data_IF_738063095151
#
_entry.id   IF_738063095151
#
_cell.length_a   1.000
_cell.length_b   1.000
_cell.length_c   1.000
_cell.angle_alpha   90.00
_cell.angle_beta   90.00
_cell.angle_gamma   90.00
#
_symmetry.space_group_name_H-M   'P 1'
#
loop_
_entity.id
_entity.type
_entity.pdbx_description
1 polymer ?
#
# COMPACT_ATOMS: atom_id res chain seq x y z
N UNK A 1 -10.31 -45.62 5.65
CA UNK A 1 -9.49 -44.03 4.72
C UNK A 1 -10.05 -43.01 5.97
N UNK A 2 -9.29 -41.90 6.62
CA UNK A 2 -9.78 -41.64 7.00
C UNK A 2 -9.89 -39.75 6.36
N UNK A 3 -11.66 -39.69 6.60
CA UNK A 3 -12.01 -38.51 5.59
C UNK A 3 -11.64 -36.81 6.90
N UNK A 4 -11.44 -35.85 5.74
CA UNK A 4 -11.21 -34.97 6.80
C UNK A 4 -12.19 -33.52 5.48
N UNK A 5 -12.68 -32.84 6.03
CA UNK A 5 -13.56 -31.43 5.58
C UNK A 5 -12.72 -30.32 5.63
N UNK A 6 -12.02 -29.88 4.17
CA UNK A 6 -11.47 -29.05 4.19
C UNK A 6 -12.62 -27.92 3.55
N UNK A 7 -12.02 -26.66 4.47
CA UNK A 7 -12.74 -25.59 3.99
C UNK A 7 -11.93 -24.34 3.76
N UNK A 8 -11.77 -24.09 2.14
CA UNK A 8 -10.98 -23.04 1.48
C UNK A 8 -11.23 -21.62 2.17
N UNK A 9 -11.03 -21.22 3.02
CA UNK A 9 -11.70 -20.01 3.10
C UNK A 9 -11.48 -18.55 2.22
N UNK A 10 -9.79 -18.65 1.29
CA UNK A 10 -9.19 -18.01 0.39
C UNK A 10 -8.15 -18.07 -0.26
N UNK A 11 -8.04 -18.12 -1.53
CA UNK A 11 -7.37 -17.76 -2.61
C UNK A 11 -6.61 -16.78 -2.94
N UNK A 12 -5.32 -16.60 -2.48
CA UNK A 12 -4.36 -15.66 -2.66
C UNK A 12 -3.55 -15.58 -3.70
N UNK A 13 -2.88 -15.12 -4.95
CA UNK A 13 -2.15 -15.03 -5.82
C UNK A 13 -1.90 -13.51 -6.14
N UNK A 14 -0.90 -13.34 -7.40
CA UNK A 14 -0.55 -12.68 -8.19
C UNK A 14 -1.56 -12.61 -9.14
N UNK A 15 -0.95 -11.28 -9.84
CA UNK A 15 -2.52 -10.88 -11.19
C UNK A 15 -2.32 -11.79 -12.34
N UNK A 16 -1.25 -12.65 -12.62
CA UNK A 16 -1.28 -13.94 -13.56
C UNK A 16 -1.55 -14.69 -13.20
N UNK A 17 -1.13 -15.44 -12.12
CA UNK A 17 -1.70 -16.45 -11.35
C UNK A 17 -3.18 -16.66 -11.17
N UNK A 18 -3.69 -15.61 -10.70
CA UNK A 18 -4.98 -14.78 -10.35
C UNK A 18 -5.91 -15.10 -11.53
N UNK A 19 -5.59 -14.63 -12.63
CA UNK A 19 -6.30 -14.59 -13.73
C UNK A 19 -6.35 -16.40 -14.65
N UNK A 20 -5.45 -16.82 -14.14
CA UNK A 20 -5.31 -18.36 -14.52
C UNK A 20 -5.85 -19.16 -14.03
N UNK A 21 -6.06 -18.63 -13.07
CA UNK A 21 -6.63 -19.79 -11.89
C UNK A 21 -8.86 -19.70 -12.07
N UNK A 22 -9.23 -18.41 -12.10
CA UNK A 22 -9.88 -18.07 -11.99
C UNK A 22 -10.40 -18.43 -13.66
N UNK A 23 -9.84 -18.37 -14.68
CA UNK A 23 -9.88 -18.11 -15.93
C UNK A 23 -10.47 -17.00 -16.39
N UNK A 24 -10.30 -15.55 -16.20
CA UNK A 24 -10.51 -14.46 -16.38
C UNK A 24 -9.30 -13.54 -17.20
N UNK A 25 -9.81 -12.65 -17.71
CA UNK A 25 -8.95 -12.29 -18.58
C UNK A 25 -7.36 -11.86 -17.71
N UNK A 26 -5.93 -11.74 -18.03
CA UNK A 26 -5.12 -11.61 -17.86
C UNK A 26 -4.77 -9.94 -17.67
N UNK A 27 -4.14 -9.47 -16.83
CA UNK A 27 -3.94 -7.89 -16.65
C UNK A 27 -4.11 -6.79 -17.47
N UNK A 28 -3.39 -7.72 -18.58
CA UNK A 28 -3.03 -6.77 -19.88
C UNK A 28 -4.65 -6.64 -20.62
N UNK A 29 -5.54 -7.47 -20.37
CA UNK A 29 -6.89 -7.35 -21.47
C UNK A 29 -7.91 -6.48 -20.75
N UNK A 30 -9.19 -6.46 -21.91
CA UNK A 30 -10.76 -5.90 -21.40
C UNK A 30 -10.93 -6.59 -20.43
N UNK A 31 -11.57 -6.00 -19.65
CA UNK A 31 -12.47 -6.72 -18.47
C UNK A 31 -11.43 -7.81 -17.42
N UNK A 32 -10.79 -7.16 -17.55
CA UNK A 32 -9.71 -7.93 -16.57
C UNK A 32 -9.66 -7.37 -15.16
N UNK A 33 -10.35 -6.60 -14.82
CA UNK A 33 -10.91 -6.32 -13.33
C UNK A 33 -11.46 -7.67 -12.65
N UNK A 34 -10.93 -8.40 -11.46
CA UNK A 34 -11.67 -9.49 -11.56
C UNK A 34 -12.89 -8.76 -10.32
N UNK A 35 -13.26 -7.68 -9.96
CA UNK A 35 -14.20 -7.64 -8.88
C UNK A 35 -15.37 -6.43 -9.74
N UNK A 36 -15.30 -5.95 -10.33
CA UNK A 36 -15.95 -4.94 -11.64
C UNK A 36 -16.12 -5.65 -12.77
N UNK A 37 -17.14 -5.24 -13.25
CA UNK A 37 -17.06 -4.92 -15.12
C UNK A 37 -16.69 -3.70 -15.80
N UNK A 38 -15.56 -2.83 -15.48
CA UNK A 38 -15.16 -1.88 -16.22
C UNK A 38 -14.52 -2.63 -17.29
N UNK A 39 -14.75 -2.05 -18.33
CA UNK A 39 -13.88 -2.19 -19.62
C UNK A 39 -12.87 -1.18 -19.73
N UNK A 40 -11.58 -1.79 -20.03
CA UNK A 40 -10.42 -0.86 -20.40
C UNK A 40 -10.37 -0.20 -21.57
N UNK A 41 -9.80 0.94 -21.31
CA UNK A 41 -9.76 1.29 -22.55
C UNK A 41 -8.06 1.45 -23.06
N UNK A 42 -7.89 1.61 -24.49
CA UNK A 42 -6.64 1.45 -25.04
C UNK A 42 -6.23 2.52 -24.88
N UNK A 43 -4.28 3.08 -23.88
CA UNK A 43 -3.90 3.64 -24.46
C UNK A 43 -3.43 4.27 -25.94
N UNK A 44 -3.38 5.19 -26.36
CA UNK A 44 -3.37 5.73 -28.10
C UNK A 44 -1.78 5.67 -28.46
N UNK A 45 -0.91 5.86 -27.42
CA UNK A 45 0.59 5.75 -27.30
C UNK A 45 1.52 4.12 -27.17
N UNK A 46 1.19 3.45 -26.56
CA UNK A 46 1.64 2.23 -26.10
C UNK A 46 0.77 1.19 -26.13
N UNK A 47 -0.62 1.08 -27.09
CA UNK A 47 -1.38 0.58 -27.07
C UNK A 47 -1.45 -1.01 -26.39
N UNK A 48 -1.16 -0.68 -24.86
CA UNK A 48 -1.68 -1.72 -23.59
C UNK A 48 -3.14 -0.86 -23.11
N UNK A 49 -3.62 -1.42 -21.90
CA UNK A 49 -4.87 -1.31 -21.79
C UNK A 49 -4.55 -0.58 -20.06
N UNK A 50 -5.49 0.94 -20.21
CA UNK A 50 -5.69 1.32 -19.14
C UNK A 50 -7.32 1.05 -18.04
N UNK A 51 -6.98 1.36 -17.19
CA UNK A 51 -8.06 1.50 -16.05
C UNK A 51 -8.32 2.70 -15.53
N UNK A 52 -8.75 3.88 -16.22
CA UNK A 52 -8.69 5.30 -15.40
C UNK A 52 -9.69 5.14 -14.43
N UNK A 53 -8.77 5.68 -13.70
CA UNK A 53 -10.34 6.51 -12.29
C UNK A 53 -11.44 7.49 -13.11
N UNK A 54 -10.98 8.06 -14.48
CA UNK A 54 -12.60 8.91 -14.82
C UNK A 54 -13.36 8.28 -15.46
N UNK A 55 -12.72 6.86 -16.30
CA UNK A 55 -13.86 5.69 -16.94
C UNK A 55 -14.38 4.95 -15.57
N UNK A 56 -13.67 4.69 -14.56
CA UNK A 56 -14.62 4.07 -13.47
C UNK A 56 -15.38 4.70 -13.16
N UNK A 57 -15.24 6.39 -12.73
CA UNK A 57 -16.01 7.25 -11.72
C UNK A 57 -17.11 7.77 -12.87
N UNK A 58 -17.54 7.48 -14.01
CA UNK A 58 -18.40 7.92 -14.89
C UNK A 58 -19.42 6.79 -14.87
N UNK A 59 -18.53 5.73 -15.35
CA UNK A 59 -19.30 4.38 -16.13
C UNK A 59 -19.99 3.72 -14.90
N UNK A 60 -19.53 3.90 -13.45
CA UNK A 60 -19.80 3.45 -11.92
C UNK A 60 -19.92 1.80 -12.10
N UNK A 61 -19.18 0.74 -12.98
CA UNK A 61 -19.19 -0.47 -13.14
C UNK A 61 -19.75 -1.48 -12.19
N UNK A 62 -20.24 -2.11 -12.31
CA UNK A 62 -21.48 -3.14 -12.20
C UNK A 62 -19.95 -3.85 -11.06
N UNK A 63 -20.32 -4.05 -9.87
CA UNK A 63 -19.73 -5.34 -8.95
C UNK A 63 -20.00 -6.73 -9.52
N UNK A 64 -18.81 -7.61 -9.87
CA UNK A 64 -19.12 -8.96 -10.01
C UNK A 64 -19.30 -9.89 -9.04
N UNK A 65 -20.68 -10.53 -9.29
CA UNK A 65 -20.69 -11.84 -8.46
C UNK A 65 -20.93 -13.30 -8.87
N UNK A 66 -21.32 -14.25 -8.31
CA UNK A 66 -20.66 -15.54 -8.62
C UNK A 66 -21.88 -15.64 -9.54
N UNK A 67 -23.00 -15.25 -9.44
CA UNK A 67 -23.92 -15.76 -10.77
C UNK A 67 -23.84 -14.97 -11.84
N UNK A 68 -22.89 -13.76 -11.75
CA UNK A 68 -22.51 -13.07 -13.32
C UNK A 68 -21.24 -13.86 -13.96
N UNK A 69 -20.05 -14.34 -12.98
CA UNK A 69 -19.70 -14.78 -13.14
C UNK A 69 -19.84 -16.05 -13.93
N UNK A 70 -20.50 -16.79 -13.02
CA UNK A 70 -21.26 -18.13 -13.86
C UNK A 70 -22.13 -17.88 -15.16
N UNK A 71 -23.16 -16.85 -14.89
CA UNK A 71 -23.82 -17.12 -16.37
C UNK A 71 -22.58 -16.65 -18.08
N UNK A 72 -22.01 -15.80 -17.54
CA UNK A 72 -20.67 -15.34 -18.14
C UNK A 72 -19.70 -16.72 -18.76
N UNK A 73 -19.39 -17.57 -17.89
CA UNK A 73 -18.66 -18.71 -17.91
C UNK A 73 -19.44 -19.60 -18.89
N UNK A 74 -20.79 -20.03 -18.81
CA UNK A 74 -21.90 -20.46 -19.26
C UNK A 74 -21.94 -20.15 -20.67
N UNK A 75 -22.27 -19.12 -20.67
CA UNK A 75 -21.73 -18.46 -22.34
C UNK A 75 -21.05 -18.49 -22.87
N UNK A 76 -19.64 -18.23 -22.57
CA UNK A 76 -18.73 -18.45 -23.21
C UNK A 76 -18.45 -20.07 -23.79
N UNK A 77 -19.16 -21.51 -22.62
CA UNK A 77 -18.41 -22.65 -23.19
C UNK A 77 -19.31 -22.66 -24.14
N UNK A 78 -20.85 -22.42 -24.41
CA UNK A 78 -21.53 -22.34 -25.61
C UNK A 78 -21.43 -22.06 -26.65
N UNK A 79 -20.73 -20.76 -26.58
CA UNK A 79 -20.46 -20.14 -27.92
C UNK A 79 -18.81 -19.83 -28.14
N UNK A 80 -18.07 -20.59 -27.55
CA UNK A 80 -16.86 -20.23 -27.81
C UNK A 80 -16.09 -18.89 -27.84
N UNK A 81 -17.05 -18.09 -26.88
CA UNK A 81 -16.72 -16.71 -27.22
C UNK A 81 -16.50 -15.91 -26.26
N UNK A 82 -15.07 -15.54 -24.90
CA UNK A 82 -15.46 -14.99 -24.06
C UNK A 82 -16.36 -14.23 -23.62
N UNK A 83 -17.38 -13.59 -22.43
CA UNK A 83 -18.03 -12.66 -21.66
C UNK A 83 -17.53 -12.08 -21.29
N UNK A 84 -17.47 -10.96 -20.91
CA UNK A 84 -17.05 -9.91 -20.40
C UNK A 84 -15.38 -9.91 -19.81
N UNK A 85 -14.87 -11.08 -20.25
CA UNK A 85 -13.25 -11.05 -19.94
C UNK A 85 -13.26 -12.52 -19.10
N UNK A 86 -14.68 -13.08 -18.99
CA UNK A 86 -14.65 -15.02 -18.66
C UNK A 86 -14.66 -15.50 -19.76
N UNK A 87 -13.43 -16.85 -19.66
CA UNK A 87 -12.95 -17.85 -20.62
C UNK A 87 -13.75 -19.11 -20.08
N UNK A 88 -14.32 -19.29 -19.43
CA UNK A 88 -15.08 -20.65 -19.24
C UNK A 88 -15.44 -21.19 -17.61
N UNK A 89 -16.07 -22.02 -17.42
CA UNK A 89 -16.13 -22.17 -15.73
C UNK A 89 -14.75 -22.22 -14.98
N UNK A 90 -14.31 -21.86 -14.02
CA UNK A 90 -13.10 -22.27 -13.29
C UNK A 90 -12.99 -23.50 -12.45
N UNK A 91 -12.37 -24.52 -12.43
CA UNK A 91 -12.48 -25.52 -11.37
C UNK A 91 -12.45 -25.44 -9.87
N UNK A 92 -12.55 -24.08 -9.69
CA UNK A 92 -12.15 -23.64 -8.23
C UNK A 92 -13.80 -22.78 -8.14
N UNK A 93 -14.53 -22.46 -9.09
CA UNK A 93 -16.17 -22.32 -8.91
C UNK A 93 -17.16 -23.38 -7.63
N UNK A 94 -16.78 -24.65 -8.05
CA UNK A 94 -17.33 -25.70 -7.24
C UNK A 94 -16.50 -25.76 -5.95
N UNK A 95 -15.77 -24.85 -5.44
CA UNK A 95 -15.01 -25.43 -4.15
C UNK A 95 -15.00 -23.56 -3.25
N UNK A 96 -15.11 -22.71 -4.32
CA UNK A 96 -14.83 -21.16 -3.36
C UNK A 96 -15.96 -20.66 -4.49
N UNK A 97 -16.21 -19.15 -4.11
CA UNK A 97 -16.66 -18.00 -4.51
C UNK A 97 -16.07 -16.89 -5.19
N UNK A 98 -16.04 -17.43 -6.44
CA UNK A 98 -15.51 -16.17 -7.77
C UNK A 98 -16.27 -15.47 -7.66
N UNK A 99 -15.88 -14.16 -7.42
CA UNK A 99 -14.83 -13.29 -7.06
C UNK A 99 -14.56 -13.27 -5.59
N UNK A 100 -15.32 -13.39 -4.99
CA UNK A 100 -15.02 -12.85 -3.78
C UNK A 100 -14.10 -13.63 -2.67
N UNK A 101 -14.25 -14.76 -2.77
CA UNK A 101 -12.47 -15.06 -2.05
C UNK A 101 -11.45 -15.70 -3.04
N UNK A 102 -11.53 -15.08 -4.38
CA UNK A 102 -10.16 -14.97 -4.59
C UNK A 102 -9.88 -13.75 -4.49
N UNK A 103 -8.81 -13.07 -3.90
CA UNK A 103 -8.55 -11.65 -3.07
C UNK A 103 -7.33 -11.52 -3.59
N UNK A 104 -7.13 -10.23 -3.31
CA UNK A 104 -5.83 -9.11 -3.77
C UNK A 104 -4.73 -9.20 -3.33
N UNK A 105 -3.63 -9.45 -3.45
CA UNK A 105 -2.80 -9.98 -2.51
C UNK A 105 -2.02 -8.00 -2.56
N UNK A 106 -1.89 -7.79 -1.31
CA UNK A 106 -1.78 -6.14 -1.49
C UNK A 106 0.01 -6.18 -1.18
N UNK A 107 0.77 -7.44 -1.16
CA UNK A 107 2.11 -7.92 -1.13
C UNK A 107 2.45 -7.50 -2.88
N UNK A 108 1.76 -8.21 -3.86
CA UNK A 108 2.13 -8.09 -4.83
C UNK A 108 1.79 -7.05 -5.27
N UNK A 109 0.74 -5.97 -5.10
CA UNK A 109 0.04 -5.01 -5.59
C UNK A 109 0.96 -3.83 -5.59
N UNK A 110 0.33 -3.81 -4.23
CA UNK A 110 0.97 -2.44 -3.08
C UNK A 110 2.68 -2.31 -2.93
N UNK A 111 3.52 -3.12 -3.00
CA UNK A 111 5.39 -3.26 -2.43
C UNK A 111 5.85 -3.55 -3.94
N UNK A 112 5.63 -4.63 -4.28
CA UNK A 112 6.57 -5.40 -5.38
C UNK A 112 5.66 -4.32 -6.90
N UNK A 113 4.53 -3.97 -7.26
CA UNK A 113 3.57 -3.40 -7.80
C UNK A 113 4.15 -1.97 -7.97
N UNK A 114 3.31 -1.25 -6.89
CA UNK A 114 3.22 0.06 -7.22
C UNK A 114 3.90 1.13 -6.44
N UNK A 115 5.00 0.61 -5.59
CA UNK A 115 6.15 1.04 -4.86
C UNK A 115 7.18 1.01 -5.61
N UNK A 116 7.42 0.02 -6.19
CA UNK A 116 8.41 -0.03 -7.69
C UNK A 116 8.27 0.89 -8.88
N UNK A 117 7.02 1.04 -9.34
CA UNK A 117 6.54 1.97 -10.59
C UNK A 117 6.78 3.56 -9.54
N UNK A 118 6.57 3.92 -8.54
CA UNK A 118 6.70 4.97 -7.56
C UNK A 118 8.08 5.45 -7.89
N UNK A 119 8.86 4.68 -7.33
CA UNK A 119 10.05 4.46 -6.88
C UNK A 119 10.93 4.92 -8.39
N UNK A 120 10.36 4.22 -9.57
CA UNK A 120 11.25 4.84 -11.08
C UNK A 120 10.52 5.88 -11.10
N UNK A 121 9.55 6.28 -10.88
CA UNK A 121 8.78 7.62 -11.16
C UNK A 121 9.57 8.73 -10.07
N UNK A 122 9.93 8.74 -9.65
CA UNK A 122 10.35 9.44 -8.51
C UNK A 122 11.95 9.67 -8.83
N UNK A 123 12.38 8.56 -9.01
CA UNK A 123 14.35 8.78 -9.92
C UNK A 123 14.16 9.81 -10.99
N UNK A 124 13.28 9.50 -11.77
CA UNK A 124 13.12 10.51 -13.28
C UNK A 124 13.09 12.11 -12.44
N UNK A 125 12.59 12.44 -11.66
CA UNK A 125 12.81 13.92 -11.13
C UNK A 125 13.79 13.80 -10.34
N UNK A 126 14.52 13.23 -10.22
CA UNK A 126 15.59 13.33 -9.26
C UNK A 126 17.17 13.90 -9.71
N UNK A 127 17.51 14.25 -9.17
CA UNK A 127 19.32 14.64 -9.89
C UNK A 127 20.28 14.09 -9.01
N UNK A 128 21.30 13.54 -9.58
CA UNK A 128 22.41 12.61 -9.11
C UNK A 128 22.84 12.88 -7.79
N UNK A 129 23.03 14.18 -7.12
CA UNK A 129 22.70 14.67 -6.18
C UNK A 129 21.88 14.14 -5.28
N UNK A 130 20.86 13.94 -5.45
CA UNK A 130 19.50 13.91 -4.46
C UNK A 130 19.20 12.31 -4.15
N UNK A 131 20.04 11.43 -5.25
CA UNK A 131 19.56 10.02 -5.56
C UNK A 131 21.15 10.25 -4.36
N UNK A 132 22.46 10.28 -4.16
CA UNK A 132 23.82 10.32 -3.36
C UNK A 132 23.06 10.42 -1.88
N UNK A 133 22.52 11.37 -1.56
CA UNK A 133 21.71 12.32 -0.59
C UNK A 133 20.96 11.50 0.53
N UNK A 134 19.91 10.78 -0.84
CA UNK A 134 18.99 9.35 -0.39
C UNK A 134 19.70 7.95 0.47
N UNK A 135 20.88 8.06 -0.38
CA UNK A 135 21.64 6.54 -0.38
C UNK A 135 22.56 6.71 1.17
N UNK A 136 23.03 8.35 1.12
CA UNK A 136 23.81 8.63 2.81
C UNK A 136 22.76 8.39 3.64
N UNK A 137 21.55 8.95 3.54
CA UNK A 137 20.54 8.65 4.48
C UNK A 137 20.25 7.62 4.94
N UNK A 138 19.40 6.57 3.51
CA UNK A 138 19.25 5.49 3.83
C UNK A 138 20.41 4.37 4.61
N UNK A 139 21.99 4.97 4.28
CA UNK A 139 22.63 4.21 4.97
C UNK A 139 23.29 4.71 6.39
N UNK A 140 22.59 5.78 6.82
CA UNK A 140 23.00 6.48 8.37
C UNK A 140 21.52 6.09 9.34
N UNK A 141 20.70 6.13 8.85
CA UNK A 141 19.54 5.76 9.76
C UNK A 141 20.00 4.28 10.41
N UNK A 142 19.39 4.20 11.25
CA UNK A 142 19.45 3.10 12.61
C UNK A 142 18.18 2.04 12.36
N UNK A 143 18.23 1.02 11.64
CA UNK A 143 17.07 0.27 11.95
C UNK A 143 16.82 -0.36 13.44
N UNK A 144 15.57 -0.38 13.22
CA UNK A 144 15.38 -1.79 14.62
C UNK A 144 15.52 -2.68 14.91
N UNK A 145 15.89 -3.42 16.05
CA UNK A 145 16.08 -4.82 15.80
C UNK A 145 15.34 -6.01 15.47
N UNK A 146 14.08 -5.31 15.14
CA UNK A 146 12.76 -6.03 14.72
C UNK A 146 12.64 -6.16 12.85
N UNK A 147 13.82 -5.10 12.43
CA UNK A 147 13.74 -5.38 10.94
C UNK A 147 14.85 -6.56 10.59
N UNK A 148 14.26 -7.17 9.49
CA UNK A 148 14.81 -8.46 9.32
C UNK A 148 16.06 -7.59 8.59
N UNK A 149 16.64 -6.51 7.52
CA UNK A 149 17.97 -5.98 7.25
C UNK A 149 17.32 -4.42 7.03
N UNK A 150 18.87 -3.90 6.93
CA UNK A 150 18.34 -2.70 5.77
C UNK A 150 18.68 -3.01 4.46
N UNK A 151 17.56 -1.64 3.93
CA UNK A 151 17.32 -1.63 2.42
C UNK A 151 18.57 -1.73 2.15
N UNK A 152 18.81 -1.88 0.92
CA UNK A 152 19.94 -1.76 -0.49
C UNK A 152 19.71 -0.05 -0.10
N UNK A 153 20.95 0.34 -1.22
CA UNK A 153 20.97 1.87 -1.77
C UNK A 153 19.75 2.16 -2.85
N UNK A 154 19.37 3.00 -2.64
CA UNK A 154 18.07 3.52 -3.81
C UNK A 154 18.49 3.88 -5.76
N UNK A 155 19.60 3.71 -5.18
CA UNK A 155 19.82 4.12 -6.88
C UNK A 155 19.75 2.05 -7.32
N UNK A 156 19.96 1.26 -6.36
CA UNK A 156 19.59 0.05 -6.64
C UNK A 156 18.03 -1.02 -6.28
N UNK A 157 17.55 0.27 -6.31
CA UNK A 157 15.77 -0.13 -5.49
C UNK A 157 15.15 -1.19 -6.06
N UNK A 158 15.76 -1.59 -7.95
CA UNK A 158 14.92 -2.80 -8.41
C UNK A 158 15.49 -3.69 -8.08
N UNK A 159 16.33 -3.96 -6.94
CA UNK A 159 16.60 -5.47 -6.61
C UNK A 159 16.48 -5.29 -4.96
N UNK A 160 15.66 -4.78 -4.38
CA UNK A 160 14.61 -4.19 -2.85
C UNK A 160 14.09 -5.62 -3.06
N UNK A 161 13.88 -6.83 -2.34
CA UNK A 161 13.12 -7.74 -1.86
C UNK A 161 11.60 -6.71 -1.42
N UNK A 162 11.07 -7.52 -1.36
CA UNK A 162 9.33 -7.20 -0.81
C UNK A 162 9.46 -6.64 0.70
N UNK A 163 10.54 -7.04 1.34
CA UNK A 163 10.62 -7.11 2.81
C UNK A 163 11.41 -5.78 3.45
N UNK A 164 12.16 -5.21 2.38
CA UNK A 164 12.71 -3.95 1.88
C UNK A 164 11.73 -2.77 1.93
N UNK A 165 11.20 -3.06 0.23
CA UNK A 165 10.03 -2.23 -0.25
C UNK A 165 8.99 -1.92 0.72
N UNK A 166 8.46 -3.05 1.57
CA UNK A 166 7.58 -2.99 2.93
C UNK A 166 7.98 -1.64 4.09
N UNK A 167 9.15 -2.16 4.07
CA UNK A 167 9.98 -0.90 5.08
C UNK A 167 10.11 0.07 4.77
N UNK A 168 10.79 0.40 3.23
CA UNK A 168 10.82 1.88 2.47
C UNK A 168 9.39 2.60 2.96
N UNK A 169 8.10 2.01 2.29
CA UNK A 169 6.73 2.45 1.62
C UNK A 169 6.29 2.68 3.26
N UNK A 170 6.55 1.78 4.08
CA UNK A 170 6.06 2.46 5.54
C UNK A 170 6.72 3.17 6.55
N UNK A 171 7.64 3.27 6.73
CA UNK A 171 8.42 3.91 7.64
C UNK A 171 9.49 5.05 6.41
N UNK A 172 9.88 4.92 5.69
CA UNK A 172 11.03 5.47 5.75
C UNK A 172 10.68 6.70 3.67
N UNK A 173 9.73 6.15 3.28
CA UNK A 173 9.59 7.11 1.69
C UNK A 173 8.66 8.36 2.29
N UNK A 174 7.98 8.75 3.12
CA UNK A 174 7.31 9.83 3.37
C UNK A 174 8.47 10.80 4.07
N UNK A 175 9.05 10.60 4.90
CA UNK A 175 9.86 11.58 5.65
C UNK A 175 10.52 11.51 4.65
N UNK A 176 11.61 11.26 3.85
CA UNK A 176 12.39 11.29 2.48
C UNK A 176 11.37 11.99 1.81
N UNK A 177 10.40 11.95 1.06
CA UNK A 177 9.84 12.53 0.08
C UNK A 177 10.20 13.98 0.48
N UNK A 178 9.69 14.46 1.85
CA UNK A 178 9.32 15.51 2.44
C UNK A 178 10.53 16.28 2.45
N UNK A 179 12.05 15.76 2.83
CA UNK A 179 13.26 16.19 2.67
C UNK A 179 13.77 16.47 1.50
N UNK A 180 13.22 15.72 0.42
CA UNK A 180 13.79 16.18 -0.93
C UNK A 180 13.03 16.97 -1.65
N UNK A 181 12.06 18.28 -1.17
CA UNK A 181 11.53 19.25 -1.43
C UNK A 181 12.64 20.40 -2.04
N UNK A 182 13.00 21.19 -2.83
CA UNK A 182 11.50 20.90 -4.23
C UNK A 182 11.65 19.66 -4.95
N UNK A 183 12.64 19.15 -5.38
CA UNK A 183 12.80 18.00 -5.92
C UNK A 183 11.78 16.77 -6.21
N UNK A 184 10.99 16.92 -5.46
CA UNK A 184 9.64 16.19 -5.19
C UNK A 184 9.00 17.45 -5.00
N UNK A 185 7.99 17.70 -5.73
CA UNK A 185 6.76 18.97 -4.96
C UNK A 185 5.71 18.37 -4.21
N UNK A 186 5.13 19.39 -3.21
CA UNK A 186 4.05 19.14 -2.31
C UNK A 186 2.91 18.59 -2.93
N UNK A 187 2.29 18.53 -4.04
CA UNK A 187 1.55 17.31 -4.73
C UNK A 187 1.87 15.77 -4.25
N UNK A 188 3.01 15.57 -4.98
CA UNK A 188 3.77 14.13 -4.84
C UNK A 188 3.61 13.44 -3.14
N UNK A 189 4.37 14.68 -2.72
CA UNK A 189 4.17 14.16 -0.91
C UNK A 189 2.48 13.94 -0.46
N UNK A 190 1.68 14.57 -0.97
CA UNK A 190 0.06 14.82 -0.53
C UNK A 190 -0.94 13.88 -1.30
N UNK A 191 -0.12 13.37 -2.50
CA UNK A 191 -0.49 12.06 -3.22
C UNK A 191 0.17 10.81 -2.61
N UNK A 192 0.91 10.78 -2.56
CA UNK A 192 1.75 9.93 -1.83
C UNK A 192 1.29 8.93 0.20
N UNK A 193 1.27 10.64 0.69
CA UNK A 193 0.33 10.06 1.89
C UNK A 193 -0.96 9.87 1.93
N UNK A 194 -1.70 10.07 0.76
CA UNK A 194 -2.94 9.35 0.50
C UNK A 194 -2.94 7.87 0.27
N UNK A 195 -1.75 7.56 -0.15
CA UNK A 195 -1.80 5.79 -0.72
C UNK A 195 -1.23 5.45 0.64
N UNK A 196 -0.68 5.59 1.44
CA UNK A 196 0.42 5.45 2.83
C UNK A 196 -0.47 5.30 3.73
N UNK A 197 -1.27 5.94 4.30
CA UNK A 197 -2.35 6.25 5.24
C UNK A 197 -3.74 5.31 4.79
N UNK A 198 -3.88 5.09 3.50
CA UNK A 198 -5.21 4.16 3.24
C UNK A 198 -4.27 2.59 2.97
N UNK A 199 -3.05 2.61 2.85
CA UNK A 199 -3.00 0.94 3.10
C UNK A 199 -2.70 0.98 4.24
N UNK A 200 -1.81 1.51 5.26
CA UNK A 200 -1.04 1.40 6.65
C UNK A 200 -2.65 1.26 7.29
N UNK A 201 -3.64 1.85 7.16
CA UNK A 201 -5.10 1.76 7.91
C UNK A 201 -5.86 0.22 7.59
N UNK A 202 -5.79 -0.03 6.10
CA UNK A 202 -6.44 -0.91 5.26
C UNK A 202 -6.03 -2.37 6.09
N UNK A 203 -4.59 -2.38 6.02
CA UNK A 203 -3.75 -3.57 6.41
C UNK A 203 -4.16 -3.85 8.08
N UNK A 204 -4.76 -3.16 9.30
CA UNK A 204 -5.01 -3.11 10.57
C UNK A 204 -6.08 -1.73 10.91
N UNK A 205 -7.44 -2.52 10.82
CA UNK A 205 -8.39 -1.24 11.17
C UNK A 205 -9.07 -2.06 12.49
N UNK A 206 -9.91 -1.39 13.24
CA UNK A 206 -10.39 -1.85 14.06
C UNK A 206 -12.11 -1.83 13.96
N UNK A 207 -12.81 -0.63 13.45
CA UNK A 207 -13.46 -0.11 13.31
C UNK A 207 -14.15 0.02 11.78
N UNK A 208 -15.55 -0.54 11.34
CA UNK A 208 -15.57 -0.21 9.59
C UNK A 208 -15.38 1.04 9.18
N UNK A 209 -15.87 1.91 10.06
CA UNK A 209 -15.79 3.51 9.31
C UNK A 209 -14.49 3.93 9.27
N UNK A 210 -13.02 3.53 9.77
CA UNK A 210 -11.40 3.12 9.01
C UNK A 210 -12.13 3.35 7.45
N UNK A 211 -12.60 2.22 6.97
CA UNK A 211 -12.40 1.82 5.87
C UNK A 211 -13.24 2.33 4.95
N UNK A 212 -14.43 2.99 5.25
CA UNK A 212 -15.16 4.06 4.68
C UNK A 212 -14.37 5.15 4.53
N UNK A 213 -13.68 5.41 5.49
CA UNK A 213 -12.50 6.84 5.10
C UNK A 213 -11.62 6.61 4.03
N UNK A 214 -10.82 5.45 4.46
CA UNK A 214 -9.93 5.18 3.38
C UNK A 214 -10.06 5.30 1.57
N UNK A 215 -11.59 4.46 1.23
CA UNK A 215 -12.00 4.48 0.12
C UNK A 215 -12.52 5.84 -0.31
N UNK A 216 -12.69 7.28 0.48
CA UNK A 216 -12.54 8.32 -0.11
C UNK A 216 -10.98 8.92 -0.20
N UNK A 217 -10.20 8.47 0.90
CA UNK A 217 -8.58 8.61 -0.03
C UNK A 217 -8.14 7.83 -1.15
N UNK A 218 -8.71 6.54 -1.66
CA UNK A 218 -8.02 6.01 -2.52
C UNK A 218 -9.08 6.56 -3.60
N UNK A 219 -10.34 7.51 -3.48
CA UNK A 219 -10.95 8.10 -4.75
C UNK A 219 -9.86 9.29 -5.13
N UNK A 220 -9.41 9.80 -4.19
CA UNK A 220 -8.71 11.57 -4.10
C UNK A 220 -7.13 10.89 -5.01
N UNK A 221 -6.60 9.86 -4.30
CA UNK A 221 -5.21 9.32 -5.32
C UNK A 221 -5.64 8.99 -6.38
N UNK A 222 -6.67 7.83 -6.45
CA UNK A 222 -6.92 8.17 -8.22
C UNK A 222 -7.25 8.87 -9.03
N UNK A 223 -7.63 9.73 -8.76
CA UNK A 223 -8.31 10.80 -9.15
C UNK A 223 -6.86 11.59 -9.86
N UNK A 224 -6.17 12.14 -8.43
CA UNK A 224 -4.86 12.91 -8.58
C UNK A 224 -3.75 12.33 -9.72
N UNK A 225 -3.66 11.25 -9.70
CA UNK A 225 -2.95 10.05 -9.94
C UNK A 225 -2.26 10.72 -11.81
N UNK A 226 -3.33 10.78 -12.42
CA UNK A 226 -2.69 10.80 -13.86
C UNK A 226 -2.22 12.59 -14.20
N UNK A 227 -2.43 12.95 -13.38
CA UNK A 227 -1.81 14.63 -13.07
C UNK A 227 -0.49 14.52 -12.79
N UNK A 228 0.29 13.93 -12.11
CA UNK A 228 1.36 13.15 -11.59
C UNK A 228 2.22 12.51 -12.41
N UNK A 229 1.55 11.27 -12.79
CA UNK A 229 2.40 10.33 -13.24
C UNK A 229 1.69 9.93 -14.50
N UNK A 230 1.32 10.51 -15.51
CA UNK A 230 0.53 10.25 -16.83
C UNK A 230 -0.44 9.25 -16.70
N UNK A 231 -1.82 9.78 -17.67
CA UNK A 231 -2.73 8.52 -18.00
C UNK A 231 -2.31 7.27 -18.48
N UNK A 232 -1.23 7.46 -19.22
CA UNK A 232 -0.70 5.41 -19.53
C UNK A 232 -0.34 5.08 -18.71
N UNK A 233 -0.17 5.56 -17.34
CA UNK A 233 0.15 4.59 -16.10
C UNK A 233 -1.16 4.26 -15.69
N UNK A 234 -2.10 4.57 -15.80
CA UNK A 234 -3.53 3.87 -14.98
C UNK A 234 -3.57 2.53 -15.72
N UNK A 235 -2.69 1.71 -14.89
CA UNK A 235 -3.05 0.10 -15.13
C UNK A 235 -3.82 -0.43 -14.55
N UNK A 236 -4.24 -1.56 -14.58
CA UNK A 236 -5.25 -2.62 -13.70
C UNK A 236 -4.85 -2.54 -12.49
N UNK A 237 -3.80 -2.29 -12.09
CA UNK A 237 -2.49 -2.87 -10.64
C UNK A 237 -3.00 -1.34 -9.98
N UNK A 238 -3.56 -0.27 -10.75
CA UNK A 238 -3.89 0.79 -10.02
C UNK A 238 -5.65 1.00 -10.07
N UNK A 239 -5.70 0.61 -10.57
CA UNK A 239 -7.41 0.42 -10.66
C UNK A 239 -7.79 -0.48 -9.14
N UNK A 240 -7.07 -1.94 -9.17
CA UNK A 240 -7.33 -2.82 -8.04
C UNK A 240 -7.84 -2.05 -6.66
N UNK A 241 -6.55 -0.82 -6.46
CA UNK A 241 -7.00 0.19 -5.41
C UNK A 241 -8.49 0.14 -4.73
N UNK A 242 -9.40 0.51 -5.70
CA UNK A 242 -10.67 0.85 -5.52
C UNK A 242 -11.21 -0.19 -5.07
N UNK A 243 -10.68 -1.42 -4.65
CA UNK A 243 -11.71 -2.13 -4.31
C UNK A 243 -10.87 -3.07 -3.31
N UNK A 244 -9.73 -3.11 -2.90
CA UNK A 244 -9.22 -2.97 -1.50
C UNK A 244 -10.46 -2.89 -0.57
N UNK A 245 -10.53 -2.05 0.18
CA UNK A 245 -11.75 -1.40 1.31
C UNK A 245 -13.07 -2.30 0.98
N UNK A 246 -13.57 -2.89 0.44
CA UNK A 246 -14.43 -3.62 0.39
C UNK A 246 -13.77 -5.36 0.65
N UNK A 247 -12.48 -5.70 0.17
CA UNK A 247 -12.06 -6.39 -0.11
C UNK A 247 -11.82 -7.23 1.44
N UNK A 248 -11.24 -5.64 2.28
CA UNK A 248 -11.16 -5.46 3.74
C UNK A 248 -12.43 -6.14 4.61
N UNK A 249 -13.76 -5.42 4.49
CA UNK A 249 -15.34 -5.79 5.00
C UNK A 249 -15.04 -7.03 5.50
N UNK A 250 -14.81 -7.57 3.94
CA UNK A 250 -15.41 -9.29 3.81
C UNK A 250 -14.11 -10.07 4.66
N UNK A 251 -12.90 -10.04 4.33
CA UNK A 251 -11.82 -10.54 4.77
C UNK A 251 -10.94 -10.03 5.87
N UNK A 252 -11.12 -8.93 6.68
CA UNK A 252 -10.35 -8.08 7.39
C UNK A 252 -9.02 -7.53 6.72
N UNK A 253 -8.32 -7.20 7.93
CA UNK A 253 -7.45 -6.75 7.04
C UNK A 253 -6.60 -7.17 5.78
N UNK A 254 -5.91 -6.20 5.32
CA UNK A 254 -4.89 -6.35 4.32
C UNK A 254 -3.87 -7.54 4.92
N UNK A 255 -3.23 -7.40 5.68
CA UNK A 255 -2.10 -8.24 6.34
C UNK A 255 -2.84 -9.70 6.81
N UNK A 256 -3.81 -9.97 7.25
CA UNK A 256 -4.40 -11.39 7.11
C UNK A 256 -4.49 -12.11 6.20
N UNK A 257 -4.64 -11.60 5.01
CA UNK A 257 -4.85 -12.25 3.38
C UNK A 257 -3.32 -12.16 2.23
N UNK A 258 -2.15 -11.51 2.90
CA UNK A 258 -1.09 -11.38 2.38
C UNK A 258 -0.22 -12.21 2.29
N UNK A 259 0.92 -12.67 1.07
CA UNK A 259 1.66 -13.54 0.21
C UNK A 259 2.70 -13.25 1.16
N UNK A 260 3.14 -12.13 1.87
CA UNK A 260 4.77 -12.71 2.44
C UNK A 260 4.99 -14.27 3.32
N UNK A 261 4.48 -14.46 4.23
CA UNK A 261 4.28 -16.04 5.03
C UNK A 261 4.58 -16.65 4.12
N UNK A 262 3.79 -16.80 2.57
CA UNK A 262 3.51 -17.63 2.08
C UNK A 262 4.86 -18.05 0.81
N UNK A 263 5.76 -16.42 0.26
CA UNK A 263 6.72 -16.57 -0.37
C UNK A 263 7.80 -16.85 0.53
N UNK A 264 7.82 -16.92 1.57
CA UNK A 264 9.11 -17.32 2.60
C UNK A 264 9.09 -18.76 2.70
N UNK A 265 7.72 -19.16 3.13
CA UNK A 265 7.64 -20.44 2.45
C UNK A 265 8.11 -21.44 1.69
N UNK A 266 7.32 -20.88 0.67
CA UNK A 266 7.73 -21.36 -0.90
C UNK A 266 8.97 -21.24 -1.39
N UNK A 267 9.58 -20.12 -0.89
CA UNK A 267 11.62 -20.31 -0.91
C UNK A 267 12.02 -21.66 0.07
N UNK A 268 11.47 -21.79 1.06
CA UNK A 268 11.95 -22.99 1.88
C UNK A 268 11.96 -23.99 1.31
N UNK A 269 10.28 -24.50 0.22
CA UNK A 269 9.97 -25.59 0.36
C UNK A 269 11.14 -26.19 -0.99
N UNK A 270 11.31 -24.74 -1.91
CA UNK A 270 11.77 -25.19 -3.10
C UNK A 270 13.11 -25.16 -3.22
N UNK A 271 14.01 -24.96 -1.70
CA UNK A 271 15.50 -25.11 -1.80
C UNK A 271 15.35 -26.57 -1.46
N UNK A 272 14.10 -27.56 -0.66
CA UNK A 272 14.24 -29.41 -0.45
C UNK A 272 14.04 -30.03 -1.70
N UNK A 273 13.89 -28.99 -2.89
CA UNK A 273 13.69 -29.65 -4.09
C UNK A 273 15.12 -29.32 -4.54
N UNK A 274 15.71 -30.81 -5.62
CA UNK A 274 17.22 -31.14 -6.39
C UNK A 274 16.83 -31.58 -7.68
N UNK A 275 17.18 -30.33 -8.41
CA UNK A 275 16.54 -31.08 -10.29
C UNK A 275 15.39 -30.35 -10.52
N UNK A 276 15.04 -30.67 -11.91
CA UNK A 276 14.08 -30.45 -12.73
C UNK A 276 12.87 -31.66 -12.63
N UNK A 277 13.44 -32.92 -12.32
CA UNK A 277 12.72 -34.34 -12.23
C UNK A 277 11.90 -34.59 -10.74
N UNK A 278 10.35 -34.20 -11.16
CA UNK A 278 9.44 -34.93 -10.02
C UNK A 278 9.69 -33.79 -8.55
N UNK A 279 9.83 -32.71 -9.12
CA UNK A 279 10.79 -32.15 -8.09
C UNK A 279 8.94 -31.51 -7.12
N UNK A 280 7.84 -31.70 -7.37
CA UNK A 280 6.81 -31.83 -6.27
C UNK A 280 7.14 -33.57 -5.05
N UNK A 281 7.51 -33.97 -5.82
CA UNK A 281 7.78 -35.40 -4.85
C UNK A 281 8.90 -34.78 -4.24
N UNK A 282 9.84 -34.77 -4.57
CA UNK A 282 10.96 -34.72 -3.99
C UNK A 282 11.01 -33.56 -2.62
N UNK A 283 10.38 -32.66 -3.07
CA UNK A 283 10.16 -31.28 -1.62
C UNK A 283 8.67 -32.44 -1.29
N UNK A 284 7.58 -32.68 -1.42
CA UNK A 284 7.15 -33.79 -0.24
C UNK A 284 7.47 -34.53 0.28
N UNK A 285 8.58 -35.62 -0.07
CA UNK A 285 9.57 -36.76 0.20
C UNK A 285 10.27 -35.73 1.73
N UNK A 286 11.20 -34.61 1.31
CA UNK A 286 12.08 -33.81 2.41
C UNK A 286 11.13 -33.12 3.00
N UNK A 287 10.08 -32.79 3.12
CA UNK A 287 8.84 -31.84 3.96
C UNK A 287 8.53 -33.41 5.08
N UNK A 288 8.29 -34.49 4.23
CA UNK A 288 7.73 -35.49 5.30
C UNK A 288 8.98 -35.89 6.32
N UNK A 289 10.09 -36.10 5.79
CA UNK A 289 11.42 -36.42 6.49
C UNK A 289 11.56 -35.07 7.73
N UNK A 290 11.53 -34.02 7.24
CA UNK A 290 12.03 -33.16 8.54
C UNK A 290 10.36 -33.08 9.49
N UNK A 291 9.22 -33.00 8.85
CA UNK A 291 8.14 -32.98 9.99
C UNK A 291 8.19 -34.47 11.16
N UNK A 292 8.88 -35.68 10.56
CA UNK A 292 9.37 -36.50 11.60
C UNK A 292 9.95 -36.41 12.13
N UNK A 293 10.98 -36.08 11.65
CA UNK A 293 12.23 -35.76 13.03
C UNK A 293 11.99 -34.40 13.74
N UNK A 294 10.97 -33.00 13.52
CA UNK A 294 10.77 -32.47 14.01
C UNK A 294 9.52 -33.03 14.99
N UNK A 295 8.97 -33.75 14.91
CA UNK A 295 7.99 -34.47 16.03
C UNK A 295 9.06 -35.18 16.97
N UNK A 296 10.50 -35.42 16.91
CA UNK A 296 10.98 -36.24 17.65
C UNK A 296 11.65 -35.21 18.59
N UNK A 297 11.74 -34.05 18.25
CA UNK A 297 12.04 -33.04 19.10
C UNK A 297 10.93 -32.06 19.55
N UNK A 298 11.05 -31.55 20.67
CA UNK A 298 10.08 -30.57 20.98
C UNK A 298 9.23 -29.50 20.47
N UNK A 299 9.82 -29.55 19.37
CA UNK A 299 9.41 -27.91 18.69
C UNK A 299 8.39 -27.91 17.40
N UNK A 300 7.71 -28.06 17.66
CA UNK A 300 6.40 -27.77 16.76
C UNK A 300 6.58 -26.72 15.70
N UNK A 301 7.49 -27.24 14.45
CA UNK A 301 7.42 -26.11 13.00
C UNK A 301 5.49 -25.58 13.57
N UNK A 302 5.38 -24.00 13.84
CA UNK A 302 4.17 -23.45 14.00
C UNK A 302 4.14 -23.21 12.02
N UNK A 303 3.57 -23.66 11.12
CA UNK A 303 3.14 -23.40 10.10
C UNK A 303 2.95 -21.86 10.08
N UNK A 304 2.46 -21.17 10.53
CA UNK A 304 1.92 -19.60 11.12
C UNK A 304 2.70 -19.50 12.37
N UNK A 305 3.97 -19.32 11.79
CA UNK A 305 4.60 -18.39 13.75
C UNK A 305 3.77 -17.31 13.75
N UNK A 306 3.48 -17.48 15.20
CA UNK A 306 2.73 -15.99 15.99
C UNK A 306 3.84 -15.49 15.61
N UNK A 307 5.20 -15.26 15.34
CA UNK A 307 6.01 -14.38 15.29
C UNK A 307 6.23 -13.67 14.36
N UNK A 308 5.82 -14.28 13.38
CA UNK A 308 5.44 -13.51 11.91
C UNK A 308 5.24 -12.44 11.88
N UNK A 309 3.59 -13.09 12.63
CA UNK A 309 2.37 -11.90 12.65
C UNK A 309 2.93 -10.56 13.67
N UNK A 310 3.75 -11.45 14.74
CA UNK A 310 4.41 -10.47 15.51
C UNK A 310 5.21 -9.13 14.92
N UNK A 311 6.31 -9.40 13.63
CA UNK A 311 7.02 -8.58 13.43
C UNK A 311 5.78 -6.90 12.53
N UNK A 312 4.64 -7.31 12.17
CA UNK A 312 3.67 -6.47 12.02
C UNK A 312 3.19 -5.61 13.20
N UNK A 313 3.29 -6.38 14.59
CA UNK A 313 2.84 -5.15 15.92
C UNK A 313 4.20 -4.49 16.19
N UNK A 314 4.16 -3.36 15.84
CA UNK A 314 4.31 -2.11 15.72
C UNK A 314 2.93 -0.92 15.75
N UNK A 315 2.31 -1.71 16.65
CA UNK A 315 0.56 -0.91 16.66
C UNK A 315 0.79 -0.49 18.32
N UNK A 316 0.37 0.59 18.34
CA UNK A 316 0.17 1.28 19.54
C UNK A 316 -1.40 1.74 19.33
N UNK A 317 -1.63 1.18 19.65
CA UNK A 317 -3.69 1.32 19.83
C UNK A 317 -3.94 3.32 19.80
N UNK A 318 -3.43 3.55 20.68
CA UNK A 318 -3.89 4.75 21.12
C UNK A 318 -3.44 6.07 20.57
N UNK A 319 -2.25 5.85 19.79
CA UNK A 319 -1.91 6.33 18.57
C UNK A 319 -2.55 6.89 17.14
N UNK A 320 -2.97 5.22 17.35
CA UNK A 320 -3.93 5.28 15.87
C UNK A 320 -5.18 5.83 15.84
N UNK A 321 -5.37 5.76 17.15
CA UNK A 321 -7.29 5.94 17.73
C UNK A 321 -6.99 7.82 17.66
N UNK A 322 -5.90 8.38 18.21
CA UNK A 322 -5.59 9.88 18.27
C UNK A 322 -5.56 10.25 16.39
N UNK A 323 -4.56 9.44 15.83
CA UNK A 323 -4.32 9.77 14.80
C UNK A 323 -5.96 9.92 13.69
N UNK A 324 -6.46 9.14 14.14
CA UNK A 324 -8.11 9.24 13.37
C UNK A 324 -8.89 9.88 13.73
N UNK A 325 -8.93 10.62 15.12
CA UNK A 325 -9.93 11.43 15.61
C UNK A 325 -9.22 12.86 15.14
N UNK A 326 -8.37 13.17 15.28
CA UNK A 326 -7.45 14.83 14.59
C UNK A 326 -7.87 14.65 13.29
N UNK A 327 -7.70 13.38 12.63
CA UNK A 327 -7.78 13.78 10.99
C UNK A 327 -9.53 13.72 11.09
N UNK A 328 -10.00 13.13 11.00
CA UNK A 328 -11.80 13.48 11.12
C UNK A 328 -12.51 14.51 11.89
N UNK A 329 -11.81 15.19 12.73
CA UNK A 329 -12.34 16.34 13.60
C UNK A 329 -11.92 17.83 12.71
N UNK A 330 -10.67 17.28 11.74
CA UNK A 330 -10.41 18.31 11.19
C UNK A 330 -10.60 18.98 9.50
N UNK A 331 -11.21 17.58 9.01
CA UNK A 331 -10.99 17.36 7.41
C UNK A 331 -12.66 17.91 7.32
N UNK A 332 -13.65 17.89 8.51
CA UNK A 332 -15.24 18.40 8.28
C UNK A 332 -15.44 19.71 8.25
N UNK A 333 -13.90 20.49 8.92
CA UNK A 333 -14.12 21.97 8.68
C UNK A 333 -12.74 22.18 7.26
N UNK A 334 -13.71 22.61 6.34
CA UNK A 334 -13.11 23.23 5.19
C UNK A 334 -11.42 24.05 4.68
N UNK A 335 -11.23 23.33 3.69
CA UNK A 335 -10.21 23.62 2.73
C UNK A 335 -9.01 24.82 3.22
N UNK A 336 -8.12 24.16 2.27
CA UNK A 336 -7.17 25.00 2.81
C UNK A 336 -5.86 25.09 4.63
N UNK A 337 -5.34 23.92 4.20
CA UNK A 337 -4.04 23.79 5.18
C UNK A 337 -3.39 22.31 5.27
N UNK A 338 -4.32 21.22 4.41
CA UNK A 338 -4.56 19.59 4.79
C UNK A 338 -3.02 19.20 4.81
N UNK A 339 -2.11 19.63 4.01
CA UNK A 339 -0.82 19.58 3.89
C UNK A 339 0.06 19.34 5.25
N UNK A 340 -0.21 20.21 6.46
CA UNK A 340 0.56 20.46 7.36
C UNK A 340 -0.04 19.80 8.32
N UNK A 341 -1.43 19.82 8.16
CA UNK A 341 -2.11 18.61 9.42
C UNK A 341 -2.04 17.54 9.36
N UNK A 342 -2.02 17.22 8.17
CA UNK A 342 -1.66 15.30 7.68
C UNK A 342 0.03 15.32 7.99
N UNK A 343 1.06 16.12 7.71
CA UNK A 343 2.23 16.32 8.25
C UNK A 343 2.71 16.20 9.56
N UNK A 344 1.71 17.26 10.24
CA UNK A 344 1.45 16.59 12.04
C UNK A 344 1.32 15.97 12.60
N UNK A 345 -0.02 14.90 11.93
CA UNK A 345 -0.22 14.05 12.48
C UNK A 345 0.18 12.97 12.68
N UNK A 346 1.11 12.74 11.10
CA UNK A 346 2.04 11.57 10.62
C UNK A 346 3.28 11.91 11.50
N UNK A 347 3.48 12.71 11.62
CA UNK A 347 4.40 13.51 12.44
C UNK A 347 4.68 13.18 14.18
N UNK A 348 3.23 13.19 14.50
CA UNK A 348 2.94 12.73 15.96
C UNK A 348 2.96 11.30 16.08
N UNK A 349 2.51 10.63 14.79
CA UNK A 349 2.71 9.20 15.00
C UNK A 349 3.74 8.30 15.07
N UNK A 350 4.64 9.37 14.42
CA UNK A 350 6.17 8.81 14.48
C UNK A 350 6.67 9.34 15.64
N UNK A 351 6.62 10.75 16.15
CA UNK A 351 7.10 10.73 17.99
C UNK A 351 6.23 10.10 19.02
N UNK A 352 5.10 8.66 18.30
CA UNK A 352 4.93 7.99 19.72
C UNK A 352 5.32 6.81 19.03
N UNK A 353 6.36 6.59 18.18
CA UNK A 353 7.45 5.59 18.34
C UNK A 353 8.45 5.70 19.19
N UNK A 354 8.53 6.96 19.66
CA UNK A 354 9.69 7.05 20.80
C UNK A 354 9.35 6.79 22.23
N UNK A 355 8.09 6.07 22.53
CA UNK A 355 8.11 5.88 23.65
C UNK A 355 8.74 4.42 24.36
N UNK A 356 9.04 3.55 23.04
CA UNK A 356 10.24 2.82 23.44
C UNK A 356 12.00 3.39 23.34
N UNK A 357 12.72 2.64 24.21
CA UNK A 357 13.34 3.63 24.86
C UNK A 357 14.74 3.61 24.00
N UNK A 358 14.33 4.22 22.56
CA UNK A 358 15.75 3.93 21.56
C UNK A 358 15.26 5.06 20.56
N UNK A 359 15.96 6.02 20.53
CA UNK A 359 16.16 7.63 19.57
C UNK A 359 16.20 6.67 18.18
N UNK A 360 15.34 7.29 17.48
CA UNK A 360 15.00 6.18 16.19
C UNK A 360 15.49 7.96 15.29
N UNK A 361 16.37 7.68 14.31
CA UNK A 361 16.17 8.51 13.63
C UNK A 361 14.84 9.25 12.39
N UNK A 362 14.40 8.16 12.90
CA UNK A 362 12.93 8.86 12.01
C UNK A 362 12.39 10.06 12.67
N UNK A 363 12.68 10.01 14.23
CA UNK A 363 12.30 11.24 14.56
C UNK A 363 13.38 12.41 13.97
N UNK A 364 14.51 12.23 13.94
CA UNK A 364 15.43 13.41 13.68
C UNK A 364 15.14 13.66 12.27
N UNK A 365 14.75 12.80 11.45
CA UNK A 365 13.96 13.29 10.33
C UNK A 365 12.99 13.65 9.87
N UNK A 366 12.24 13.48 10.61
CA UNK A 366 10.77 14.37 11.01
C UNK A 366 11.02 15.65 11.61
N UNK A 367 11.91 15.93 13.09
CA UNK A 367 11.56 17.10 13.63
C UNK A 367 12.80 18.29 12.72
N UNK A 368 13.78 18.00 12.36
CA UNK A 368 14.65 18.53 11.86
C UNK A 368 13.93 20.23 10.78
N UNK A 369 13.23 18.83 9.96
CA UNK A 369 11.84 19.68 9.07
C UNK A 369 11.08 20.67 9.79
N UNK A 370 10.24 20.49 10.74
CA UNK A 370 8.96 21.10 11.79
C UNK A 370 10.07 22.59 12.01
N UNK A 371 11.49 22.61 12.58
CA UNK A 371 12.32 23.51 13.22
C UNK A 371 12.43 23.97 12.20
N UNK A 372 13.10 23.89 10.60
CA UNK A 372 13.38 24.59 10.02
C UNK A 372 12.12 25.41 8.94
N UNK A 373 11.27 24.49 8.86
CA UNK A 373 9.70 24.97 7.85
C UNK A 373 9.19 26.02 8.90
N UNK A 374 9.28 26.19 10.39
CA UNK A 374 8.84 26.85 10.95
C UNK A 374 9.68 28.41 11.26
N UNK A 375 11.11 28.08 11.29
CA UNK A 375 11.79 29.22 11.00
C UNK A 375 11.16 29.84 9.92
N UNK A 376 11.49 29.04 8.73
CA UNK A 376 11.02 29.75 7.44
C UNK A 376 9.48 30.80 7.52
N UNK A 377 8.78 29.90 7.82
CA UNK A 377 7.80 30.58 7.93
C UNK A 377 7.76 31.83 9.13
N UNK A 378 8.20 31.58 10.05
CA UNK A 378 7.80 32.83 11.28
C UNK A 378 8.94 34.32 10.65
N UNK A 379 10.18 33.80 10.00
CA UNK A 379 10.64 34.41 9.05
C UNK A 379 10.08 35.38 7.57
N UNK A 380 9.11 33.96 7.50
CA UNK A 380 8.62 35.11 6.44
C UNK A 380 7.44 35.68 6.47
N UNK A 381 6.79 35.38 8.40
CA UNK A 381 5.60 36.35 9.02
C UNK A 381 6.43 37.15 9.28
N UNK A 382 7.28 37.67 10.02
CA UNK A 382 8.52 38.78 10.16
C UNK A 382 8.38 39.51 9.30
N UNK A 383 8.92 38.82 8.29
CA UNK A 383 8.92 40.12 6.62
C UNK A 383 7.90 40.48 6.74
N UNK A 384 6.83 39.82 6.25
CA UNK A 384 5.47 40.45 6.21
C UNK A 384 4.89 41.49 7.70
N UNK A 385 5.13 40.80 8.67
CA UNK A 385 4.67 41.97 9.52
C UNK A 385 5.79 43.45 9.43
N UNK A 386 7.13 43.65 9.08
CA UNK A 386 7.76 44.98 8.74
C UNK A 386 7.63 45.28 8.09
N UNK A 387 6.69 44.90 6.89
CA UNK A 387 6.05 45.70 5.49
C UNK A 387 4.68 45.94 6.02
N UNK A 388 3.99 45.80 6.88
CA UNK A 388 2.80 45.99 7.80
C UNK A 388 3.14 46.93 8.75
N UNK A 389 4.51 47.57 9.24
CA UNK A 389 4.55 47.69 10.14
C UNK A 389 5.13 49.21 9.69
N UNK A 390 6.16 49.62 8.43
CA UNK A 390 6.36 50.63 7.94
C UNK A 390 5.06 51.22 7.33
N UNK A 391 3.91 50.75 7.66
CA UNK A 391 2.80 51.11 6.77
C UNK A 391 1.61 51.70 8.12
N UNK A 392 1.54 51.58 8.79
CA UNK A 392 1.15 51.08 10.34
C UNK A 392 1.36 52.62 11.30
N UNK A 393 2.32 53.74 10.41
CA UNK A 393 3.02 54.44 11.39
C UNK A 393 1.97 55.87 11.52
N UNK A 394 0.61 55.44 10.90
CA UNK A 394 -0.13 56.69 11.19
C UNK A 394 -1.31 55.95 11.21
N UNK A 395 -2.00 56.86 12.22
CA UNK A 395 -2.78 56.45 13.31
C UNK A 395 -3.02 56.08 14.29
N UNK A 396 -2.78 56.60 15.18
CA UNK A 396 -3.25 57.04 16.79
C UNK A 396 -3.82 55.68 17.22
N UNK A 397 -3.53 55.17 18.60
CA UNK A 397 -3.98 55.08 20.24
C UNK A 397 -5.23 54.99 20.11
N UNK A 398 -5.29 53.33 20.68
CA UNK A 398 -5.30 52.96 22.30
C UNK A 398 -6.27 51.64 22.58
N UNK A 399 -6.02 51.46 23.60
CA UNK A 399 -7.33 50.06 24.38
C UNK A 399 -6.33 48.82 24.69
N UNK A 400 -5.47 48.74 25.62
CA UNK A 400 -6.11 47.59 26.50
C UNK A 400 -5.97 45.95 26.25
N UNK A 401 -4.64 45.41 26.34
CA UNK A 401 -4.68 44.09 27.72
C UNK A 401 -5.14 43.43 27.97
N UNK A 402 -5.56 42.14 27.38
CA UNK A 402 -5.72 40.92 28.29
C UNK A 402 -4.74 39.68 27.96
N UNK A 403 -4.01 39.50 29.04
CA UNK A 403 -3.44 37.74 29.42
C UNK A 403 -3.94 36.86 29.08
N UNK A 404 -3.59 35.86 29.29
CA UNK A 404 -3.19 34.86 29.99
C UNK A 404 -2.19 33.69 29.68
N UNK A 405 -0.93 33.66 30.38
CA UNK A 405 -0.44 32.62 30.34
C UNK A 405 -0.87 31.03 31.05
#
# INVERSE_FOLDING_TARGET
IRKFNIDVRLVVADLPARAKITFLNGHAGYYACGNCLLEGSQCLRHRHILYTWSDYSQAQPHIRTQENIDSCAAYAELSGKKSYGVHQSSPLSQIISIPHQCVYDYFHLVYEGYMVMLLKEWKLLLKQVNIHYIDNLLNDVRYPHSFHRKPKDFNSFTQWKAGDLRTFFLYLALPLIIRLQPALSNKIVYHFSLLLISVRTLRHFRRRHEINNMKKFIHEYLKIFPSIYGRCRELLSTHILVHLPEQCIRHGGLSFHSMFTFESQLHCLRKMGHGSKSLSKQIAFWYTINKRLDTNNEYSIDLLTKQQLRYDIFFDENIRILHQQIYCHTVASRVYTSFDLLLSSLFYYYHCFINHSYHCLVFDMCASNYYSQKQNILSRKQYQSSQMSTYRSRVTTNDTVYSLY
#
